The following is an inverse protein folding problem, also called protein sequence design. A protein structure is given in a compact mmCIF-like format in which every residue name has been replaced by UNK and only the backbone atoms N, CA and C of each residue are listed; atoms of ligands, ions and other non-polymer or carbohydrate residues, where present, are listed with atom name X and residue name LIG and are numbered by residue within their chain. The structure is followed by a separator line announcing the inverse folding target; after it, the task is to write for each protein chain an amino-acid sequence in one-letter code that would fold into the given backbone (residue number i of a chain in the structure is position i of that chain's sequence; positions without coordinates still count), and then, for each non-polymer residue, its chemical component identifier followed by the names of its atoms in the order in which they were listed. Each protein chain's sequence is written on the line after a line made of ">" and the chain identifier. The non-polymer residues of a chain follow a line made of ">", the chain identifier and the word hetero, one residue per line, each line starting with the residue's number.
data_IF_238145062518
#
_entry.id   IF_238145062518
#
_cell.length_a   1.000
_cell.length_b   1.000
_cell.length_c   1.000
_cell.angle_alpha   90.00
_cell.angle_beta   90.00
_cell.angle_gamma   90.00
#
_symmetry.space_group_name_H-M   'P 1'
#
loop_
_entity.id
_entity.type
_entity.pdbx_description
1 polymer ?
#
# COMPACT_ATOMS: atom_id res chain seq x y z
N UNK A 1 16.74 18.13 7.58
CA UNK A 1 15.11 18.26 8.38
C UNK A 1 14.12 17.36 7.86
N UNK A 2 12.84 17.12 8.75
CA UNK A 2 11.67 16.26 8.07
C UNK A 2 11.13 16.61 7.29
N UNK A 3 11.00 15.93 5.91
CA UNK A 3 9.92 16.66 5.25
C UNK A 3 8.82 16.69 5.71
N UNK A 4 7.88 17.83 5.54
CA UNK A 4 6.38 17.52 6.07
C UNK A 4 6.06 18.25 4.36
N UNK A 5 5.33 17.68 4.32
CA UNK A 5 3.86 17.38 3.05
C UNK A 5 3.00 19.08 3.27
N UNK A 6 3.17 19.23 2.39
CA UNK A 6 1.72 20.51 2.64
C UNK A 6 1.21 21.20 1.28
N UNK A 7 0.27 21.51 0.95
CA UNK A 7 -0.63 21.86 0.04
C UNK A 7 -0.19 21.65 -1.43
N UNK A 8 -0.22 19.99 -1.27
CA UNK A 8 0.57 19.73 -2.58
C UNK A 8 -0.41 18.23 -3.27
N UNK A 9 -1.77 18.68 -2.97
CA UNK A 9 -2.64 17.53 -3.08
C UNK A 9 -3.30 17.96 -4.61
N UNK A 10 -3.57 19.01 -4.86
CA UNK A 10 -3.83 19.72 -6.13
C UNK A 10 -3.51 19.63 -7.47
N UNK A 11 -1.69 19.57 -6.81
CA UNK A 11 -0.45 19.80 -7.69
C UNK A 11 -0.31 18.66 -8.13
N UNK A 12 -0.78 17.34 -7.65
CA UNK A 12 0.09 15.91 -8.09
C UNK A 12 -1.91 15.18 -8.33
N UNK A 13 -3.04 16.02 -8.18
CA UNK A 13 -4.27 15.39 -8.51
C UNK A 13 -4.35 15.64 -10.07
N UNK A 14 -3.80 15.14 -10.68
CA UNK A 14 -3.84 15.46 -12.18
C UNK A 14 -4.02 14.04 -13.36
N UNK A 15 -4.71 14.00 -14.19
CA UNK A 15 -5.28 12.70 -15.65
C UNK A 15 -3.94 12.25 -15.24
N UNK A 16 -2.66 12.76 -15.69
CA UNK A 16 -1.73 11.84 -16.17
C UNK A 16 -0.85 10.97 -14.98
N UNK A 17 -1.36 11.79 -13.83
CA UNK A 17 -0.86 10.80 -12.30
C UNK A 17 -1.67 9.50 -12.33
N UNK A 18 -3.16 9.81 -12.20
CA UNK A 18 -3.86 8.90 -12.23
C UNK A 18 -4.10 7.76 -12.93
N UNK A 19 -3.81 8.32 -14.43
CA UNK A 19 -2.81 6.89 -15.63
C UNK A 19 -1.63 6.71 -15.35
N UNK A 20 -0.81 7.14 -14.85
CA UNK A 20 0.18 6.70 -14.49
C UNK A 20 -0.22 5.25 -12.82
N UNK A 21 -0.83 5.62 -12.37
CA UNK A 21 -1.36 5.23 -11.01
C UNK A 21 -1.63 3.94 -11.49
N UNK A 22 -2.44 3.62 -13.02
CA UNK A 22 -3.43 2.84 -13.92
C UNK A 22 -2.45 2.01 -14.06
N UNK A 23 -1.93 2.24 -15.05
CA UNK A 23 -0.65 2.02 -15.71
C UNK A 23 0.00 0.58 -14.47
N UNK A 24 0.87 1.59 -13.67
CA UNK A 24 1.48 0.45 -12.90
C UNK A 24 0.93 -0.20 -11.99
N UNK A 25 -0.50 -0.04 -12.02
CA UNK A 25 -1.44 -1.30 -10.87
C UNK A 25 -1.83 -2.30 -11.93
N UNK A 26 -2.29 -2.33 -13.21
CA UNK A 26 -2.43 -3.46 -14.15
C UNK A 26 -1.32 -3.94 -14.46
N UNK A 27 0.40 -3.83 -14.28
CA UNK A 27 1.36 -4.17 -14.57
C UNK A 27 1.21 -5.85 -14.01
N UNK A 28 1.57 -7.00 -14.93
CA UNK A 28 1.43 -8.43 -14.40
C UNK A 28 -0.02 -9.33 -14.53
N UNK A 29 -1.25 -8.33 -15.11
CA UNK A 29 -2.65 -8.38 -14.32
C UNK A 29 -3.74 -7.88 -15.37
N UNK A 30 -3.08 -7.61 -16.63
CA UNK A 30 -4.02 -7.27 -17.63
C UNK A 30 -5.06 -7.97 -17.72
N UNK A 31 -4.74 -9.35 -17.70
CA UNK A 31 -5.73 -10.20 -17.89
C UNK A 31 -6.97 -10.22 -17.11
N UNK A 32 -7.10 -9.79 -16.28
CA UNK A 32 -8.03 -10.11 -14.98
C UNK A 32 -9.57 -9.04 -15.54
N UNK A 33 -10.31 -9.98 -15.67
CA UNK A 33 -11.95 -9.33 -16.17
C UNK A 33 -12.10 -7.67 -15.77
N UNK A 34 -11.64 -7.37 -13.84
CA UNK A 34 -12.05 -5.82 -13.27
C UNK A 34 -11.15 -4.97 -14.28
N UNK A 35 -9.85 -5.41 -14.97
CA UNK A 35 -8.89 -4.54 -15.49
C UNK A 35 -9.00 -4.70 -16.90
N UNK A 36 -9.91 -5.88 -17.64
CA UNK A 36 -10.06 -5.49 -18.87
C UNK A 36 -11.39 -4.80 -18.95
N UNK A 37 -12.25 -4.57 -18.04
CA UNK A 37 -13.60 -4.14 -17.67
C UNK A 37 -13.66 -2.42 -18.08
N UNK A 38 -12.12 -2.05 -16.79
CA UNK A 38 -11.66 -1.08 -16.37
C UNK A 38 -10.93 -0.30 -17.87
N UNK A 39 -10.17 -1.01 -18.66
CA UNK A 39 -9.70 -0.47 -19.56
C UNK A 39 -9.79 -0.07 -20.71
N UNK A 40 -11.68 -0.83 -21.06
CA UNK A 40 -12.70 -0.15 -22.19
C UNK A 40 -12.62 0.88 -21.82
N UNK A 41 -13.16 1.23 -20.45
CA UNK A 41 -13.61 2.88 -20.06
C UNK A 41 -12.71 3.70 -19.66
N UNK A 42 -11.47 3.25 -19.69
CA UNK A 42 -10.52 3.59 -18.67
C UNK A 42 -10.34 5.42 -18.91
N UNK A 43 -10.83 6.26 -19.68
CA UNK A 43 -10.86 7.48 -20.15
C UNK A 43 -12.00 7.73 -18.76
N UNK A 44 -12.78 7.77 -19.23
CA UNK A 44 -14.23 7.88 -18.60
C UNK A 44 -13.85 7.86 -17.19
N UNK A 45 -13.58 6.45 -16.68
CA UNK A 45 -12.99 6.21 -14.78
C UNK A 45 -12.71 7.14 -14.35
N UNK A 46 -11.24 7.62 -15.25
CA UNK A 46 -10.18 8.33 -14.57
C UNK A 46 -10.80 9.80 -14.66
N UNK A 47 -11.52 10.17 -15.68
CA UNK A 47 -12.11 11.79 -15.46
C UNK A 47 -12.69 11.82 -14.23
N UNK A 48 -14.07 10.69 -14.35
CA UNK A 48 -15.15 10.76 -13.32
C UNK A 48 -14.00 10.40 -12.04
N UNK A 49 -12.91 9.83 -11.61
CA UNK A 49 -12.22 10.15 -10.11
C UNK A 49 -11.66 11.05 -10.26
N UNK A 50 -10.98 11.86 -10.95
CA UNK A 50 -10.64 12.92 -10.87
C UNK A 50 -11.52 14.02 -10.73
N UNK A 51 -12.70 13.58 -10.78
CA UNK A 51 -13.97 15.41 -10.39
C UNK A 51 -13.97 14.74 -9.09
N UNK A 52 -14.21 13.52 -8.22
CA UNK A 52 -14.54 13.00 -7.19
C UNK A 52 -13.59 13.39 -6.18
N UNK A 53 -12.14 13.64 -6.71
CA UNK A 53 -10.92 13.64 -5.94
C UNK A 53 -10.80 15.14 -5.56
N UNK A 54 -11.20 15.72 -6.82
CA UNK A 54 -10.73 17.24 -6.36
C UNK A 54 -12.36 17.80 -5.58
N UNK A 55 -13.28 17.13 -6.06
CA UNK A 55 -14.59 17.81 -5.24
C UNK A 55 -14.75 17.34 -3.74
N UNK A 56 -13.86 16.39 -3.26
CA UNK A 56 -13.62 15.29 -2.17
C UNK A 56 -15.37 14.76 -1.76
N UNK A 57 -15.82 14.16 -3.15
CA UNK A 57 -16.86 13.74 -2.66
C UNK A 57 -16.46 11.76 -2.59
N UNK A 58 -15.10 11.83 -3.35
CA UNK A 58 -14.66 10.02 -3.53
C UNK A 58 -15.05 9.64 -2.27
N UNK A 59 -15.98 8.34 -2.14
CA UNK A 59 -15.99 7.19 -1.07
C UNK A 59 -15.17 6.07 -1.63
N UNK A 60 -14.95 5.61 -0.62
CA UNK A 60 -14.27 4.07 -0.68
C UNK A 60 -15.43 3.19 -0.84
N UNK A 61 -15.18 2.19 -1.44
CA UNK A 61 -16.12 1.13 -1.88
C UNK A 61 -16.14 0.33 -0.94
N UNK A 62 -15.40 0.23 -0.04
CA UNK A 62 -15.05 -0.76 0.90
C UNK A 62 -14.38 -2.13 0.58
N UNK A 63 -14.31 -3.16 1.29
CA UNK A 63 -13.80 -4.63 1.19
C UNK A 63 -14.63 -5.67 0.72
N UNK A 64 -14.29 -6.53 -0.12
CA UNK A 64 -14.80 -7.93 -0.19
C UNK A 64 -13.77 -8.80 0.35
N UNK A 65 -14.53 -9.34 1.61
CA UNK A 65 -13.86 -10.61 2.60
C UNK A 65 -14.27 -11.78 1.11
N UNK A 66 -12.97 -12.37 1.48
CA UNK A 66 -13.25 -14.49 0.62
C UNK A 66 -11.64 -14.88 1.52
N UNK A 67 -11.79 -15.75 1.42
CA UNK A 67 -10.74 -17.34 2.35
C UNK A 67 -9.95 -17.43 1.23
N UNK A 68 -8.59 -17.77 1.53
CA UNK A 68 -8.13 -18.63 0.71
C UNK A 68 -7.31 -19.80 1.40
N UNK A 69 -7.56 -21.02 0.91
CA UNK A 69 -7.12 -22.55 1.80
C UNK A 69 -5.42 -22.49 1.73
N UNK A 70 -4.67 -22.25 0.58
CA UNK A 70 -3.71 -22.54 0.19
C UNK A 70 -2.76 -21.63 0.34
N UNK A 71 -1.25 -22.13 1.35
CA UNK A 71 -0.83 -23.28 1.88
C UNK A 71 -1.61 -23.45 3.28
N UNK A 72 -2.38 -22.05 3.68
CA UNK A 72 -3.06 -22.30 5.05
C UNK A 72 -4.20 -21.23 4.56
N UNK A 73 -5.52 -21.66 5.30
CA UNK A 73 -6.48 -20.53 5.69
C UNK A 73 -5.85 -19.36 6.02
N UNK A 74 -6.62 -18.54 4.89
CA UNK A 74 -6.30 -16.68 5.21
C UNK A 74 -7.64 -16.00 5.14
N UNK A 75 -8.06 -15.03 5.49
CA UNK A 75 -8.81 -14.06 5.29
C UNK A 75 -8.23 -13.18 4.18
N UNK A 76 -8.81 -12.89 3.34
CA UNK A 76 -8.31 -11.87 2.09
C UNK A 76 -9.27 -10.83 2.29
N UNK A 77 -8.96 -9.59 2.35
CA UNK A 77 -9.56 -8.33 1.54
C UNK A 77 -9.07 -7.49 1.01
N UNK A 78 -10.20 -7.65 -0.22
CA UNK A 78 -10.17 -7.24 -1.64
C UNK A 78 -10.64 -5.42 -1.24
N UNK A 79 -10.32 -5.14 -2.13
CA UNK A 79 -10.84 -3.14 -2.49
C UNK A 79 -11.01 -3.67 -4.06
N UNK A 80 -12.18 -2.93 -4.45
CA UNK A 80 -12.54 -2.71 -6.11
C UNK A 80 -11.15 -2.14 -6.15
N UNK A 81 -11.24 -2.56 -7.61
CA UNK A 81 -10.05 -1.71 -8.65
C UNK A 81 -9.73 -0.24 -8.76
N UNK A 82 -10.99 0.52 -8.73
CA UNK A 82 -10.74 1.80 -8.78
C UNK A 82 -9.99 2.24 -7.46
N UNK A 83 -10.54 1.62 -6.18
CA UNK A 83 -9.95 2.24 -5.10
C UNK A 83 -8.47 1.42 -4.68
N UNK A 84 -8.03 0.60 -5.20
CA UNK A 84 -6.49 0.09 -5.41
C UNK A 84 -5.66 1.37 -6.53
N UNK A 85 -6.67 1.93 -7.54
CA UNK A 85 -5.67 2.97 -8.38
C UNK A 85 -5.63 4.50 -7.52
N UNK A 86 -6.62 4.56 -6.30
CA UNK A 86 -6.56 5.72 -5.41
C UNK A 86 -5.22 5.10 -4.42
N UNK A 87 -5.58 4.34 -3.44
CA UNK A 87 -4.46 3.62 -3.07
C UNK A 87 -3.06 4.15 -3.81
N UNK A 88 -2.75 3.34 -4.80
CA UNK A 88 -1.48 3.61 -5.33
C UNK A 88 -1.30 4.95 -5.85
N UNK A 89 -1.84 5.66 -6.08
CA UNK A 89 -1.80 7.09 -6.63
C UNK A 89 -1.35 7.95 -4.92
N UNK A 90 -2.07 7.62 -3.88
CA UNK A 90 -1.59 7.92 -2.32
C UNK A 90 -0.62 8.22 -2.35
N UNK A 91 -0.07 6.27 -2.45
CA UNK A 91 1.29 6.09 -2.05
C UNK A 91 2.22 6.80 -3.05
N UNK A 92 2.46 6.93 -4.36
CA UNK A 92 3.43 6.95 -4.82
C UNK A 92 3.39 8.45 -4.71
N UNK A 93 2.52 9.28 -4.75
CA UNK A 93 2.82 10.83 -4.81
C UNK A 93 2.87 11.42 -3.31
N UNK A 94 2.42 11.03 -2.39
CA UNK A 94 2.07 11.54 -0.56
C UNK A 94 3.54 10.61 0.07
N UNK A 95 2.96 9.05 0.14
CA UNK A 95 3.44 8.35 1.38
C UNK A 95 4.73 7.65 0.73
N UNK A 96 5.43 7.64 -0.04
CA UNK A 96 6.72 6.99 -0.28
C UNK A 96 7.65 8.29 -0.53
N UNK A 97 7.09 9.23 -1.30
CA UNK A 97 8.28 10.45 -1.02
C UNK A 97 8.74 10.99 0.57
N UNK A 98 7.80 10.51 1.45
CA UNK A 98 7.64 11.08 2.62
C UNK A 98 8.07 10.58 3.99
N UNK A 99 8.29 8.63 3.70
CA UNK A 99 8.80 7.75 4.58
C UNK A 99 9.46 7.11 4.10
N UNK A 100 9.86 6.64 3.19
CA UNK A 100 10.75 5.58 2.75
C UNK A 100 11.99 6.69 2.53
N UNK A 101 12.51 7.75 2.43
CA UNK A 101 13.84 8.55 3.10
C UNK A 101 14.11 8.31 4.45
N UNK A 102 12.84 8.12 5.67
CA UNK A 102 13.20 7.99 6.54
C UNK A 102 13.42 6.63 7.25
N UNK A 103 13.18 5.42 6.61
CA UNK A 103 13.69 4.12 6.93
C UNK A 103 14.91 3.17 7.16
N UNK A 104 15.14 3.07 8.23
CA UNK A 104 16.07 2.42 8.48
C UNK A 104 16.70 1.24 6.93
N UNK A 105 18.33 1.58 7.21
CA UNK A 105 18.87 1.19 6.05
C UNK A 105 18.50 -0.46 5.48
N UNK A 106 18.22 -1.12 7.07
CA UNK A 106 18.05 -2.50 6.59
C UNK A 106 16.52 -3.02 7.12
N UNK A 107 15.72 -1.85 6.20
CA UNK A 107 14.39 -2.23 5.95
C UNK A 107 14.49 -3.16 4.43
N UNK A 108 14.03 -4.02 3.95
CA UNK A 108 14.22 -4.49 2.92
C UNK A 108 12.99 -4.80 2.20
N UNK A 109 11.93 -4.81 2.42
CA UNK A 109 10.91 -5.27 1.70
C UNK A 109 10.08 -4.33 1.23
N UNK A 110 9.62 -4.43 0.45
CA UNK A 110 8.76 -3.43 -0.52
C UNK A 110 9.66 -2.38 -1.08
N UNK A 111 10.22 -2.20 -1.13
CA UNK A 111 11.64 -1.24 -1.22
C UNK A 111 12.13 -1.45 -2.90
N UNK A 112 12.53 -0.52 -3.81
CA UNK A 112 12.97 -0.33 -5.32
C UNK A 112 14.92 -0.78 -4.63
N UNK A 113 15.23 -1.64 -5.26
CA UNK A 113 16.88 -1.97 -5.61
C UNK A 113 17.09 -2.79 -3.95
N UNK A 114 16.31 -3.23 -3.54
CA UNK A 114 16.27 -4.03 -2.16
C UNK A 114 15.32 -5.16 -2.35
N UNK A 115 15.38 -6.25 -1.45
CA UNK A 115 14.44 -7.24 -1.38
C UNK A 115 15.00 -8.37 -0.77
N UNK A 116 14.49 -9.62 -0.62
CA UNK A 116 14.50 -10.56 -0.44
C UNK A 116 16.43 -11.27 -0.53
N UNK A 117 16.79 -11.45 -1.73
CA UNK A 117 18.27 -11.45 -2.06
C UNK A 117 19.28 -10.45 -1.41
N UNK A 118 19.10 -9.38 -1.33
CA UNK A 118 20.03 -8.12 -0.70
C UNK A 118 19.88 -8.36 0.60
N UNK A 119 18.67 -8.93 1.03
CA UNK A 119 18.27 -8.70 2.67
C UNK A 119 19.46 -10.45 3.31
N UNK A 120 19.19 -11.47 2.06
CA UNK A 120 20.41 -12.39 2.70
C UNK A 120 21.71 -12.15 2.28
N UNK A 121 22.00 -11.30 1.55
CA UNK A 121 23.91 -11.23 1.10
C UNK A 121 24.03 -9.79 2.72
N UNK A 122 23.26 -9.17 3.01
CA UNK A 122 23.36 -7.90 4.07
C UNK A 122 23.73 -8.82 5.39
N UNK A 123 22.31 -10.04 5.64
CA UNK A 123 22.48 -10.51 6.86
C UNK A 123 23.75 -11.63 7.03
N UNK A 124 24.37 -12.21 5.75
CA UNK A 124 25.42 -13.31 5.71
C UNK A 124 26.60 -12.37 5.66
N UNK A 125 26.85 -10.97 5.18
CA UNK A 125 27.44 -10.37 5.54
C UNK A 125 28.26 -10.30 7.47
N UNK A 126 26.59 -9.42 7.67
CA UNK A 126 26.83 -9.34 9.55
C UNK A 126 27.09 -10.18 10.19
N UNK A 127 26.88 -11.94 9.39
CA UNK A 127 27.25 -12.97 10.47
C UNK A 127 28.34 -13.35 10.21
N UNK A 128 29.17 -13.27 9.33
CA UNK A 128 30.43 -13.15 9.07
C UNK A 128 31.26 -12.28 10.21
N UNK A 129 30.60 -11.31 10.13
CA UNK A 129 31.64 -9.77 10.78
C UNK A 129 31.57 -10.18 12.34
N UNK A 130 30.43 -10.57 13.29
CA UNK A 130 30.07 -11.20 14.06
C UNK A 130 30.57 -12.04 14.59
N UNK A 131 30.54 -13.46 13.93
CA UNK A 131 31.50 -14.64 14.08
C UNK A 131 33.31 -14.39 14.42
N UNK A 132 33.66 -13.02 13.59
CA UNK A 132 35.36 -12.77 13.17
C UNK A 132 35.20 -11.83 15.07
N UNK A 133 34.33 -11.11 15.11
CA UNK A 133 34.69 -9.92 16.44
C UNK A 133 34.42 -10.72 17.76
N UNK A 134 33.41 -11.27 17.76
CA UNK A 134 32.71 -12.23 19.10
C UNK A 134 32.81 -13.84 19.37
N UNK A 135 33.79 -14.08 18.01
CA UNK A 135 33.46 -16.22 17.91
C UNK A 135 31.61 -16.38 18.30
N UNK A 136 31.85 -16.52 19.16
CA UNK A 136 30.07 -17.12 19.21
C UNK A 136 28.84 -16.06 19.29
N UNK A 137 28.12 -15.70 18.70
CA UNK A 137 27.13 -14.96 18.55
C UNK A 137 25.75 -15.75 18.57
N UNK A 138 24.28 -15.35 19.04
CA UNK A 138 23.04 -15.41 19.16
C UNK A 138 22.14 -14.32 17.88
N UNK A 139 21.34 -15.53 16.75
CA UNK A 139 20.33 -14.96 16.38
C UNK A 139 18.74 -14.64 17.17
N UNK A 140 18.40 -13.49 16.92
CA UNK A 140 17.07 -13.39 17.27
C UNK A 140 15.90 -13.60 16.39
N UNK A 141 14.99 -14.41 16.19
CA UNK A 141 13.92 -13.72 15.03
C UNK A 141 12.83 -13.82 15.35
N UNK A 142 12.71 -12.56 15.33
CA UNK A 142 11.24 -12.32 15.97
C UNK A 142 9.99 -11.87 14.98
N UNK A 143 8.84 -11.82 15.28
CA UNK A 143 7.66 -11.55 14.25
C UNK A 143 6.60 -10.85 14.98
N UNK A 144 5.63 -10.08 14.26
CA UNK A 144 4.66 -9.04 14.88
C UNK A 144 3.30 -10.21 14.38
N UNK A 145 2.36 -10.89 15.73
CA UNK A 145 1.19 -11.95 15.19
C UNK A 145 0.09 -10.87 15.30
N UNK A 146 -0.48 -10.97 13.86
CA UNK A 146 -1.57 -10.86 12.81
C UNK A 146 -1.49 -9.20 13.29
N UNK A 147 -0.54 -8.48 12.40
CA UNK A 147 -0.14 -6.71 12.44
C UNK A 147 -0.76 -6.47 11.64
N UNK A 148 -1.22 -6.44 10.78
CA UNK A 148 -2.79 -5.91 10.41
C UNK A 148 -3.79 -5.68 10.90
N UNK A 149 -4.25 -6.85 12.08
CA UNK A 149 -5.29 -6.77 12.26
C UNK A 149 -5.40 -6.04 13.78
N UNK A 150 -3.82 -5.80 14.13
CA UNK A 150 -3.92 -5.32 15.37
C UNK A 150 -3.24 -3.78 15.41
N UNK A 151 -3.55 -3.65 14.09
CA UNK A 151 -2.96 -2.20 13.84
C UNK A 151 -4.35 -0.66 14.30
N UNK A 152 -3.85 0.11 15.60
CA UNK A 152 -4.94 0.94 15.88
C UNK A 152 -4.85 2.05 14.75
N UNK A 153 -5.65 2.14 14.23
CA UNK A 153 -5.74 3.49 13.01
C UNK A 153 -6.16 4.75 13.32
N UNK A 154 -6.28 5.07 14.91
CA UNK A 154 -6.20 6.34 15.42
C UNK A 154 -4.57 6.67 15.51
N UNK A 155 -3.63 5.59 15.96
CA UNK A 155 -2.85 6.15 16.43
C UNK A 155 -1.52 5.79 15.48
N UNK A 156 -1.93 5.48 14.25
CA UNK A 156 -1.52 5.06 12.78
C UNK A 156 -2.03 7.03 12.26
N UNK A 157 -3.33 6.96 12.36
CA UNK A 157 -3.62 8.64 11.55
C UNK A 157 -2.61 9.33 12.10
N UNK A 158 -2.49 9.50 13.69
CA UNK A 158 -1.74 10.38 14.22
C UNK A 158 -0.34 10.42 14.25
N UNK A 159 0.28 9.41 14.01
CA UNK A 159 1.88 9.41 13.21
C UNK A 159 1.92 9.82 12.11
N UNK A 160 0.72 9.69 10.85
CA UNK A 160 0.87 10.51 9.37
C UNK A 160 0.59 11.59 9.36
N UNK A 161 -0.37 12.32 10.40
CA UNK A 161 -0.69 13.80 10.33
C UNK A 161 0.87 14.79 11.21
N UNK A 162 1.48 14.20 11.94
CA UNK A 162 2.93 14.83 12.15
C UNK A 162 3.46 14.69 10.99
N UNK A 163 3.25 14.57 9.65
CA UNK A 163 4.10 14.46 8.28
C UNK A 163 2.95 15.20 7.52
N UNK A 164 2.19 14.35 7.64
CA UNK A 164 1.42 15.16 6.39
C UNK A 164 0.72 16.11 6.96
N UNK A 165 0.44 17.76 6.49
CA UNK A 165 -0.22 18.82 6.93
C UNK A 165 -1.00 19.11 5.82
N UNK A 166 -1.65 18.60 4.71
CA UNK A 166 -2.22 18.53 3.70
C UNK A 166 -3.49 17.83 4.42
N UNK A 167 -5.03 18.66 4.14
CA UNK A 167 -5.86 18.42 4.62
C UNK A 167 -6.84 17.48 3.82
N UNK A 168 -7.02 17.76 2.52
CA UNK A 168 -7.09 16.90 1.68
C UNK A 168 -6.66 15.62 1.29
N UNK A 169 -5.38 15.78 1.86
CA UNK A 169 -4.53 14.13 1.75
C UNK A 169 -4.91 13.57 3.40
N UNK A 170 -4.91 14.02 4.14
CA UNK A 170 -5.40 13.58 5.30
C UNK A 170 -6.98 13.02 5.31
N UNK A 171 -8.09 13.98 4.48
CA UNK A 171 -9.26 13.26 4.78
C UNK A 171 -9.33 11.96 3.86
N UNK A 172 -8.41 11.84 2.56
CA UNK A 172 -8.54 10.96 1.75
C UNK A 172 -8.05 9.48 2.59
N UNK A 173 -6.89 9.77 3.22
CA UNK A 173 -6.25 8.96 4.30
C UNK A 173 -7.62 8.05 5.12
N UNK A 174 -8.41 9.08 6.04
CA UNK A 174 -9.32 8.80 6.43
C UNK A 174 -10.72 7.90 6.07
N UNK A 175 -10.85 8.42 4.66
CA UNK A 175 -11.80 7.76 3.44
C UNK A 175 -11.20 6.13 3.68
N UNK A 176 -9.64 5.96 3.38
CA UNK A 176 -9.25 4.38 3.04
C UNK A 176 -9.17 3.85 4.36
N UNK A 177 -9.19 4.51 5.32
CA UNK A 177 -9.13 3.65 7.02
C UNK A 177 -9.52 3.43 7.23
N UNK A 178 -10.92 4.24 7.08
CA UNK A 178 -12.51 3.83 8.12
C UNK A 178 -13.81 3.21 6.97
N UNK A 179 -12.90 2.77 5.79
CA UNK A 179 -13.90 2.06 4.68
C UNK A 179 -14.67 0.44 5.38
N UNK A 180 -15.82 0.82 4.83
CA UNK A 180 -16.49 -0.57 5.09
C UNK A 180 -16.18 -1.75 4.65
N UNK A 181 -16.15 -2.46 5.82
CA UNK A 181 -15.79 -4.01 5.22
C UNK A 181 -17.09 -4.89 4.99
N UNK A 182 -17.22 -5.37 3.70
CA UNK A 182 -18.53 -6.19 3.29
C UNK A 182 -18.52 -7.01 3.18
N UNK A 183 -18.83 -8.04 4.08
CA UNK A 183 -18.76 -9.58 4.19
C UNK A 183 -19.68 -10.31 2.75
N UNK A 184 -19.57 -10.39 1.62
CA UNK A 184 -19.61 -11.63 0.51
C UNK A 184 -19.44 -13.36 1.50
N UNK A 185 -21.15 -13.57 1.07
CA UNK A 185 -20.63 -14.89 2.11
C UNK A 185 -19.91 -15.83 1.21
N UNK A 186 -19.53 -17.03 2.03
CA UNK A 186 -18.32 -17.71 1.56
C UNK A 186 -18.07 -17.45 0.12
N UNK A 187 -17.45 -17.25 -0.52
CA UNK A 187 -16.53 -17.96 -1.60
C UNK A 187 -15.55 -18.44 -1.51
N UNK A 188 -15.23 -20.27 -1.41
CA UNK A 188 -13.61 -20.63 -1.47
C UNK A 188 -13.41 -20.56 -2.95
N UNK A 189 -12.47 -19.42 -2.96
CA UNK A 189 -11.52 -19.75 -4.57
C UNK A 189 -10.69 -20.41 -4.11
N UNK A 190 -11.03 -21.83 -4.79
CA UNK A 190 -9.59 -22.88 -5.39
C UNK A 190 -8.61 -21.97 -6.63
N UNK A 191 -7.56 -21.66 -6.09
CA UNK A 191 -6.53 -21.36 -6.90
C UNK A 191 -5.93 -22.75 -7.84
N UNK A 192 -6.71 -22.46 -8.93
CA UNK A 192 -6.09 -23.74 -10.13
C UNK A 192 -4.52 -22.94 -10.65
#
# INVERSE_FOLDING_TARGET
>A
MPRTLKNKYDEKLTYEKLMEAHIKSRKGKGYRKEIIEFNLKQEEYIMWLLEQLQTQKYKHGGYTVFYVTEPKLRKIEKSRYIDRLVHRWLVDNFLEPIFVPQFVNTSFACLKEKGMHRACLYLQKTMKHCKRIWGNYYILKMDVAKYFDNIDKEILLKILERKIKDTKVIWLIKEILYAQKREKGLEIMNID
#
